data_IF_315117931196
#
_entry.id   IF_315117931196
#
_cell.length_a   1.000
_cell.length_b   1.000
_cell.length_c   1.000
_cell.angle_alpha   90.00
_cell.angle_beta   90.00
_cell.angle_gamma   90.00
#
_symmetry.space_group_name_H-M   'P 1'
#
loop_
_entity.id
_entity.type
_entity.pdbx_description
1 polymer ?
#
# COMPACT_ATOMS: atom_id res chain seq x y z
N UNK A 1 -8.76 0.43 21.82
CA UNK A 1 -7.53 -0.66 21.51
C UNK A 1 -8.00 -2.18 21.35
N UNK A 2 -8.31 -2.64 20.37
CA UNK A 2 -7.86 -4.26 20.39
C UNK A 2 -6.68 -4.59 21.36
N UNK A 3 -6.42 -4.96 22.30
CA UNK A 3 -5.42 -5.28 23.24
C UNK A 3 -4.17 -6.54 22.78
N UNK A 4 -4.38 -6.86 21.60
CA UNK A 4 -3.40 -8.07 20.55
C UNK A 4 -3.11 -6.61 19.58
N UNK A 5 -3.12 -5.68 18.81
CA UNK A 5 -2.17 -4.77 18.38
C UNK A 5 -1.91 -3.92 19.08
N UNK A 6 -0.41 -4.25 19.42
CA UNK A 6 0.85 -2.60 19.06
C UNK A 6 1.01 -2.02 18.31
N UNK A 7 1.06 -1.03 18.66
CA UNK A 7 1.04 0.42 17.04
C UNK A 7 2.06 1.61 17.52
N UNK A 8 3.16 1.99 16.63
CA UNK A 8 4.07 3.28 17.63
C UNK A 8 4.02 4.16 16.00
N UNK A 9 3.78 5.42 15.65
CA UNK A 9 3.78 6.07 14.80
C UNK A 9 4.96 7.28 15.05
N UNK A 10 5.79 6.71 14.51
CA UNK A 10 7.13 8.13 14.08
C UNK A 10 7.34 8.85 13.17
N UNK A 11 7.88 10.37 13.43
CA UNK A 11 7.94 11.30 12.52
C UNK A 11 9.27 11.17 11.99
N UNK A 12 9.57 11.10 10.42
CA UNK A 12 10.40 11.38 10.10
C UNK A 12 10.94 12.50 9.57
N UNK A 13 10.23 13.86 9.75
CA UNK A 13 11.06 15.01 9.24
C UNK A 13 12.56 15.56 9.64
N UNK A 14 12.67 14.97 10.43
CA UNK A 14 14.06 15.59 10.98
C UNK A 14 15.05 14.31 10.14
N UNK A 15 14.76 13.59 9.79
CA UNK A 15 15.85 12.27 9.44
C UNK A 15 16.45 11.97 7.98
N UNK A 16 17.45 12.72 7.66
CA UNK A 16 18.11 13.34 6.39
C UNK A 16 17.88 11.67 5.35
N UNK A 17 17.22 12.12 4.03
CA UNK A 17 17.36 11.10 3.63
C UNK A 17 15.81 10.21 3.37
N UNK A 18 14.96 10.69 4.48
CA UNK A 18 13.66 9.70 4.61
C UNK A 18 12.61 9.69 3.60
N UNK A 19 12.22 8.99 3.18
CA UNK A 19 11.24 8.87 2.05
C UNK A 19 9.64 9.17 2.27
N UNK A 20 9.45 9.00 3.71
CA UNK A 20 8.16 9.18 4.11
C UNK A 20 7.58 10.17 5.08
N UNK A 21 6.76 10.72 5.05
CA UNK A 21 6.83 11.77 6.59
C UNK A 21 6.62 11.12 8.22
N UNK A 22 5.98 9.84 7.41
CA UNK A 22 6.00 8.80 9.15
C UNK A 22 6.02 7.52 8.96
N UNK A 23 6.38 7.21 9.94
CA UNK A 23 6.57 5.62 10.08
C UNK A 23 5.49 4.73 10.81
N UNK A 24 4.86 3.96 10.42
CA UNK A 24 3.69 2.93 11.58
C UNK A 24 4.84 1.94 11.66
N UNK A 25 5.32 1.52 12.68
CA UNK A 25 5.71 0.24 13.49
C UNK A 25 4.45 -0.50 14.68
N UNK A 26 4.28 -1.62 13.98
CA UNK A 26 2.89 -2.28 14.21
C UNK A 26 3.60 -4.19 15.00
N UNK A 27 2.87 -4.31 15.77
CA UNK A 27 2.98 -6.21 15.88
C UNK A 27 1.86 -6.72 16.40
N UNK A 28 1.18 -7.68 16.58
CA UNK A 28 0.19 -8.56 16.74
C UNK A 28 0.87 -9.97 17.19
N UNK A 29 0.26 -9.61 18.81
CA UNK A 29 0.80 -11.16 19.27
C UNK A 29 -0.70 -12.38 18.73
N UNK A 30 -1.07 -11.96 18.34
CA UNK A 30 -2.30 -13.20 18.33
C UNK A 30 -2.86 -13.80 16.62
N UNK A 31 -2.84 -12.51 15.79
CA UNK A 31 -2.63 -12.19 14.16
C UNK A 31 -1.78 -12.12 13.36
N UNK A 32 -1.79 -12.33 12.80
CA UNK A 32 -0.77 -12.35 11.18
C UNK A 32 -0.91 -10.60 10.95
N UNK A 33 0.67 -10.61 10.38
CA UNK A 33 0.71 -9.12 10.08
C UNK A 33 -0.11 -8.32 8.62
N UNK A 34 -0.50 -9.31 8.20
CA UNK A 34 -1.52 -9.05 6.84
C UNK A 34 -2.89 -8.43 7.62
N UNK A 35 -3.61 -9.19 8.65
CA UNK A 35 -4.46 -8.73 9.34
C UNK A 35 -4.33 -6.96 9.98
N UNK A 36 -3.41 -7.31 10.47
CA UNK A 36 -3.15 -6.04 11.25
C UNK A 36 -2.65 -5.09 10.35
N UNK A 37 -2.12 -4.83 9.42
CA UNK A 37 -1.87 -4.08 8.20
C UNK A 37 -3.74 -3.67 7.73
N UNK A 38 -4.59 -5.04 7.32
CA UNK A 38 -5.66 -4.39 6.59
C UNK A 38 -6.51 -3.53 8.01
N UNK A 39 -6.32 -3.59 8.99
CA UNK A 39 -7.23 -3.18 10.44
C UNK A 39 -6.24 -1.86 10.25
N UNK A 40 -5.21 -1.37 9.92
CA UNK A 40 -4.76 0.15 10.08
C UNK A 40 -4.93 0.89 8.85
N UNK A 41 -4.93 -0.05 7.52
CA UNK A 41 -5.37 0.58 6.63
C UNK A 41 -6.55 1.04 6.68
N UNK A 42 -7.48 0.34 6.91
CA UNK A 42 -9.42 0.21 7.01
C UNK A 42 -9.53 1.92 8.20
N UNK A 43 -8.65 2.09 9.15
CA UNK A 43 -8.94 2.90 10.54
C UNK A 43 -8.00 4.30 9.39
N UNK A 44 -7.40 4.33 8.71
CA UNK A 44 -6.47 5.39 7.86
C UNK A 44 -7.42 5.73 6.99
N UNK A 45 -7.98 5.19 6.06
CA UNK A 45 -8.74 5.56 5.13
C UNK A 45 -10.20 6.10 5.56
N UNK A 46 -10.55 5.34 6.75
CA UNK A 46 -11.95 5.81 6.96
C UNK A 46 -13.11 5.10 5.71
N UNK A 47 -14.15 5.95 5.16
CA UNK A 47 -14.67 6.10 4.23
C UNK A 47 -14.28 6.08 3.37
N UNK A 48 -13.45 6.87 3.04
CA UNK A 48 -12.63 6.92 1.94
C UNK A 48 -12.28 5.68 0.69
N UNK A 49 -12.21 6.18 -0.76
CA UNK A 49 -11.49 5.10 -1.71
C UNK A 49 -10.49 5.02 -1.91
N UNK A 50 -9.94 4.11 -2.14
CA UNK A 50 -8.55 3.55 -2.08
C UNK A 50 -8.28 2.92 -3.44
N UNK A 51 -6.93 3.43 -4.07
CA UNK A 51 -6.47 2.88 -4.94
C UNK A 51 -5.04 1.89 -4.17
N UNK A 52 -5.30 0.74 -5.54
CA UNK A 52 -3.92 0.04 -4.64
C UNK A 52 -3.08 0.00 -5.82
N UNK A 53 -1.79 -0.05 -5.77
CA UNK A 53 -0.49 -0.13 -6.29
C UNK A 53 0.34 -1.36 -6.37
N UNK A 54 0.27 -2.63 -6.59
CA UNK A 54 1.38 -4.11 -6.21
C UNK A 54 2.04 -4.01 -7.68
N UNK A 55 3.06 -3.67 -7.30
CA UNK A 55 4.51 -3.73 -8.14
C UNK A 55 5.93 -4.68 -7.95
N UNK A 56 5.89 -5.72 -8.66
CA UNK A 56 6.23 -7.10 -8.56
C UNK A 56 7.54 -6.94 -8.91
N UNK A 57 8.30 -5.91 -9.31
CA UNK A 57 8.98 -5.43 -9.34
C UNK A 57 10.53 -4.71 -7.91
N UNK A 58 9.57 -4.52 -6.84
CA UNK A 58 9.73 -4.47 -5.55
C UNK A 58 9.42 -5.84 -4.80
N UNK A 59 9.75 -6.97 -5.58
CA UNK A 59 9.48 -8.16 -5.00
C UNK A 59 10.67 -9.37 -5.35
N UNK A 60 11.88 -10.17 -4.76
CA UNK A 60 12.57 -10.73 -4.62
C UNK A 60 11.83 -12.43 -5.77
N UNK A 61 11.20 -12.29 -6.80
CA UNK A 61 10.56 -13.09 -7.22
C UNK A 61 11.43 -13.56 -8.67
N UNK A 62 10.68 -14.57 -8.75
CA UNK A 62 11.71 -15.08 -10.25
C UNK A 62 10.64 -15.22 -11.15
N UNK A 63 10.59 -15.21 -12.06
CA UNK A 63 9.37 -14.94 -13.57
C UNK A 63 8.53 -15.67 -13.27
N UNK A 64 8.64 -17.29 -13.16
CA UNK A 64 7.56 -18.08 -12.70
C UNK A 64 6.56 -17.40 -11.62
N UNK A 65 7.18 -17.18 -10.70
CA UNK A 65 6.43 -16.84 -9.37
C UNK A 65 5.56 -15.26 -9.66
N UNK A 66 6.42 -14.36 -10.61
CA UNK A 66 5.43 -13.14 -10.83
C UNK A 66 4.33 -13.55 -11.70
N UNK A 67 4.49 -14.39 -12.76
CA UNK A 67 3.22 -14.74 -13.60
C UNK A 67 2.64 -15.54 -13.03
N UNK A 68 3.15 -16.27 -11.84
CA UNK A 68 1.56 -17.08 -11.05
C UNK A 68 1.38 -15.98 -9.96
N UNK A 69 1.56 -14.75 -9.14
CA UNK A 69 1.44 -13.96 -8.13
C UNK A 69 -0.09 -12.66 -9.70
N UNK A 70 0.44 -12.19 -10.68
CA UNK A 70 -0.15 -11.77 -11.58
C UNK A 70 -1.44 -12.83 -11.75
N UNK A 71 -1.19 -14.07 -12.19
CA UNK A 71 -2.49 -14.97 -12.78
C UNK A 71 -4.05 -14.97 -11.35
N UNK A 72 -3.13 -15.14 -10.12
CA UNK A 72 -3.75 -15.36 -8.87
C UNK A 72 -4.28 -13.52 -8.66
N UNK A 73 -4.04 -12.85 -8.84
CA UNK A 73 -4.44 -11.53 -9.00
C UNK A 73 -5.18 -11.04 -9.59
N UNK A 74 -5.26 -11.29 -11.01
CA UNK A 74 -6.40 -10.69 -12.30
C UNK A 74 -7.15 -12.12 -12.65
N UNK A 75 -7.18 -12.68 -11.74
CA UNK A 75 -8.59 -14.12 -11.80
C UNK A 75 -9.16 -13.41 -10.32
N UNK A 76 -8.64 -12.99 -9.37
CA UNK A 76 -9.74 -12.51 -8.38
C UNK A 76 -10.24 -11.01 -8.53
N UNK A 77 -9.76 -10.38 -9.61
CA UNK A 77 -10.10 -9.24 -9.63
C UNK A 77 -11.41 -9.25 -10.75
N UNK A 78 -11.05 -10.17 -11.59
CA UNK A 78 -11.79 -10.47 -12.98
C UNK A 78 -13.67 -11.13 -12.50
N UNK A 79 -12.85 -12.19 -11.10
CA UNK A 79 -14.24 -12.91 -10.54
C UNK A 79 -14.88 -11.47 -9.96
N UNK A 80 -14.51 -11.23 -9.67
CA UNK A 80 -15.12 -9.48 -8.81
C UNK A 80 -15.64 -8.18 -9.71
N UNK A 81 -15.39 -8.91 -11.19
CA UNK A 81 -15.72 -7.61 -12.05
C UNK A 81 -15.19 -6.28 -12.04
N UNK A 82 -14.05 -6.48 -11.20
CA UNK A 82 -12.97 -4.72 -11.21
C UNK A 82 -12.58 -4.68 -12.28
N UNK A 83 -12.19 -3.10 -12.68
CA UNK A 83 -11.61 -2.81 -13.35
C UNK A 83 -10.05 -2.70 -12.82
N UNK A 84 -9.19 -3.15 -13.29
CA UNK A 84 -7.54 -3.26 -12.96
C UNK A 84 -6.70 -2.37 -14.38
N UNK A 85 -6.07 -2.22 -14.40
CA UNK A 85 -4.47 -1.57 -15.22
C UNK A 85 -3.31 -2.52 -14.52
N UNK A 86 -2.37 -3.28 -15.95
CA UNK A 86 -1.54 -3.82 -16.28
C UNK A 86 -0.94 -2.97 -16.93
N UNK A 87 0.39 -2.56 -15.92
CA UNK A 87 1.90 -1.92 -17.13
C UNK A 87 3.48 -3.14 -16.45
N UNK A 88 3.97 -3.18 -17.67
CA UNK A 88 5.25 -3.34 -17.74
C UNK A 88 5.81 -2.42 -16.91
N UNK A 89 6.62 -2.64 -16.03
CA UNK A 89 7.82 -1.79 -15.11
C UNK A 89 9.49 -1.87 -15.42
N UNK A 90 10.05 -1.20 -15.79
CA UNK A 90 11.62 -1.08 -15.71
C UNK A 90 11.93 0.34 -15.07
N UNK A 91 12.72 -0.51 -14.38
CA UNK A 91 13.77 0.34 -13.02
C UNK A 91 15.12 -0.15 -13.56
N UNK A 92 15.87 1.11 -14.22
CA UNK A 92 17.13 1.14 -14.22
C UNK A 92 17.76 1.70 -13.31
N UNK A 93 17.69 2.43 -12.04
CA UNK A 93 18.21 3.04 -10.98
C UNK A 93 18.11 2.10 -9.92
N UNK A 94 19.03 2.31 -8.88
CA UNK A 94 19.52 1.92 -7.62
C UNK A 94 18.26 2.29 -6.85
N UNK A 95 16.71 1.05 -6.07
CA UNK A 95 15.96 1.49 -5.58
C UNK A 95 16.01 1.78 -4.22
N UNK A 96 15.99 2.77 -3.68
CA UNK A 96 15.82 2.20 -2.01
C UNK A 96 13.83 2.36 -1.91
N UNK A 97 13.62 1.57 -1.44
CA UNK A 97 12.28 1.45 -0.58
C UNK A 97 12.44 1.26 1.20
N UNK A 98 12.11 2.27 1.66
CA UNK A 98 12.23 2.75 2.65
C UNK A 98 13.60 2.93 3.90
N UNK A 99 14.49 3.60 2.79
CA UNK A 99 16.27 3.29 3.46
C UNK A 99 16.81 1.56 3.10
N UNK A 100 16.56 0.92 2.48
CA UNK A 100 16.80 0.07 2.43
C UNK A 100 17.35 -0.55 0.40
N UNK A 101 18.45 -0.31 0.23
CA UNK A 101 19.28 -0.63 -0.54
C UNK A 101 18.95 -1.44 -1.55
N UNK A 102 18.19 -1.89 -2.49
CA UNK A 102 17.53 -3.31 -3.14
C UNK A 102 18.43 -3.04 -4.38
N UNK A 103 19.39 -4.44 -4.35
CA UNK A 103 20.87 -4.00 -5.71
C UNK A 103 20.33 -3.83 -6.84
N UNK A 104 21.16 -2.91 -7.53
CA UNK A 104 21.12 -2.33 -8.44
C UNK A 104 21.22 -3.39 -9.87
N UNK A 105 20.48 -3.84 -10.57
CA UNK A 105 19.96 -4.88 -11.13
C UNK A 105 19.29 -4.06 -11.95
N UNK A 106 19.04 -4.31 -13.26
CA UNK A 106 17.89 -4.18 -14.13
C UNK A 106 16.58 -4.95 -13.69
N UNK A 107 15.69 -4.69 -13.04
CA UNK A 107 14.45 -5.34 -12.69
C UNK A 107 13.13 -5.38 -13.22
N UNK A 108 13.24 -6.07 -14.05
CA UNK A 108 11.73 -5.88 -14.82
C UNK A 108 10.43 -6.97 -13.86
N UNK A 109 9.50 -5.77 -14.06
CA UNK A 109 8.30 -6.26 -13.36
C UNK A 109 7.40 -5.96 -13.63
N UNK A 110 5.70 -6.30 -13.09
CA UNK A 110 4.65 -6.49 -13.33
C UNK A 110 3.89 -4.91 -12.22
N UNK A 111 3.78 -4.03 -12.49
CA UNK A 111 1.89 -3.04 -11.75
C UNK A 111 1.00 -3.30 -12.44
N UNK A 112 0.05 -3.89 -11.50
CA UNK A 112 -1.25 -4.12 -11.11
C UNK A 112 -1.90 -2.79 -10.42
N UNK A 113 -2.21 -1.87 -11.13
CA UNK A 113 -2.97 -0.90 -10.35
C UNK A 113 -4.45 -1.06 -10.30
N UNK A 114 -5.48 -1.13 -9.20
CA UNK A 114 -6.70 -1.23 -9.11
C UNK A 114 -7.52 -0.07 -8.13
N UNK A 115 -8.79 0.38 -8.52
CA UNK A 115 -9.79 0.75 -7.59
C UNK A 115 -10.88 -0.02 -6.58
N UNK A 116 -10.48 0.51 -5.37
CA UNK A 116 -11.33 -0.38 -4.68
C UNK A 116 -12.32 0.73 -3.74
N UNK A 117 -13.52 0.53 -3.54
CA UNK A 117 -14.60 1.85 -3.22
C UNK A 117 -14.71 1.27 -1.73
N UNK A 118 -15.04 1.30 -0.93
CA UNK A 118 -15.29 0.98 0.37
C UNK A 118 -16.38 -0.43 0.44
N UNK A 119 -16.95 -0.68 0.13
CA UNK A 119 -17.28 -2.31 -0.47
C UNK A 119 -16.86 -3.40 -0.61
N UNK A 120 -16.14 -3.17 -1.76
CA UNK A 120 -14.53 -3.62 -2.25
C UNK A 120 -13.74 -3.83 -1.09
N UNK A 121 -13.19 -2.64 -0.60
CA UNK A 121 -12.41 -2.86 0.23
C UNK A 121 -12.96 -3.29 1.57
N UNK A 122 -13.89 -3.77 1.79
CA UNK A 122 -14.73 -4.58 3.27
C UNK A 122 -14.69 -6.15 2.82
N UNK A 123 -14.23 -6.89 1.25
CA UNK A 123 -14.56 -7.59 1.12
C UNK A 123 -13.30 -8.70 1.32
N UNK A 124 -13.65 -9.65 2.26
CA UNK A 124 -12.17 -10.57 2.49
C UNK A 124 -11.68 -11.05 1.22
N UNK A 125 -12.50 -11.88 0.34
CA UNK A 125 -11.63 -12.33 -0.92
C UNK A 125 -10.89 -10.99 -1.23
N UNK A 126 -10.91 -10.03 -1.53
CA UNK A 126 -10.48 -9.12 -2.18
C UNK A 126 -9.00 -8.61 -1.30
N UNK A 127 -9.26 -8.20 -0.15
CA UNK A 127 -8.12 -7.88 0.60
C UNK A 127 -7.37 -9.35 0.98
N UNK A 128 -7.55 -10.19 1.10
CA UNK A 128 -6.82 -11.60 0.84
C UNK A 128 -6.00 -11.66 -0.18
N UNK A 129 -6.40 -10.84 -1.32
CA UNK A 129 -5.36 -10.76 -2.71
C UNK A 129 -4.34 -10.68 -2.37
N UNK A 130 -4.17 -9.05 -1.78
CA UNK A 130 -3.22 -8.41 -1.89
C UNK A 130 -2.11 -9.14 -1.14
N UNK A 131 -0.68 -8.80 -1.64
CA UNK A 131 0.21 -9.69 -1.50
C UNK A 131 0.76 -9.04 -0.19
N UNK A 132 2.24 -9.56 0.58
CA UNK A 132 2.36 -8.74 1.94
C UNK A 132 3.92 -7.77 1.58
N UNK A 133 3.85 -7.62 0.10
CA UNK A 133 5.02 -7.05 -0.45
C UNK A 133 4.70 -5.71 -1.75
N UNK A 134 5.65 -5.16 -2.16
CA UNK A 134 5.33 -4.55 -2.89
C UNK A 134 3.70 -3.77 -3.45
N UNK A 135 3.63 -3.52 -2.00
CA UNK A 135 1.88 -2.78 -1.75
C UNK A 135 1.99 -1.11 -1.91
N UNK A 136 1.66 -0.55 -2.55
CA UNK A 136 1.36 0.92 -2.26
C UNK A 136 -0.07 1.46 -2.08
N UNK A 137 -0.76 1.89 -1.30
CA UNK A 137 -1.90 2.43 -1.07
C UNK A 137 -2.35 3.55 -1.32
N UNK A 138 -2.78 4.23 -2.06
CA UNK A 138 -3.14 5.73 -2.55
C UNK A 138 -5.04 6.02 -2.20
N UNK A 139 -4.95 6.72 -0.94
CA UNK A 139 -6.29 7.49 -0.45
C UNK A 139 -7.09 8.42 -1.06
N UNK A 140 -7.80 8.10 -1.72
CA UNK A 140 -8.27 8.85 -3.09
C UNK A 140 -8.87 10.54 -2.74
N UNK A 141 -8.96 10.90 -1.86
CA UNK A 141 -9.72 12.10 -1.36
C UNK A 141 -10.93 12.07 -2.04
N UNK A 142 -11.61 11.40 -2.60
CA UNK A 142 -12.83 11.62 -3.38
C UNK A 142 -12.46 11.38 -4.85
N UNK A 143 -11.76 11.01 -5.37
CA UNK A 143 -11.11 10.94 -6.82
C UNK A 143 -11.50 9.03 -6.93
N UNK A 144 -11.92 8.48 -8.56
CA UNK A 144 -12.26 7.04 -8.58
C UNK A 144 -12.13 6.87 -10.12
N UNK A 145 -11.25 7.54 -10.72
CA UNK A 145 -10.95 7.41 -12.50
C UNK A 145 -9.58 7.03 -12.70
N UNK A 146 -9.53 5.38 -12.16
CA UNK A 146 -8.03 4.59 -12.56
C UNK A 146 -7.14 4.45 -13.48
N UNK A 147 -8.31 4.92 -14.93
CA UNK A 147 -7.37 5.41 -15.97
C UNK A 147 -6.80 6.80 -15.95
N UNK A 148 -7.53 7.81 -15.52
CA UNK A 148 -6.59 8.77 -15.36
C UNK A 148 -5.71 9.18 -14.39
N UNK A 149 -5.70 8.98 -13.06
CA UNK A 149 -4.61 8.38 -12.55
C UNK A 149 -3.66 7.36 -12.88
N UNK A 150 -3.46 6.13 -13.64
CA UNK A 150 -2.22 6.20 -14.30
C UNK A 150 -1.70 6.69 -15.39
N UNK A 151 -2.25 8.03 -16.16
CA UNK A 151 -1.65 8.62 -17.13
C UNK A 151 -0.72 9.64 -16.26
N UNK A 152 -0.61 9.99 -15.19
CA UNK A 152 -0.18 11.33 -14.42
C UNK A 152 1.36 10.33 -13.49
N UNK A 153 2.19 11.59 -13.38
CA UNK A 153 3.49 11.13 -12.96
C UNK A 153 2.91 10.87 -11.62
N UNK A 154 4.47 9.85 -11.01
CA UNK A 154 4.13 9.90 -9.85
C UNK A 154 3.98 10.78 -8.41
N UNK A 155 4.27 12.14 -8.88
CA UNK A 155 3.95 13.12 -8.19
C UNK A 155 2.72 14.03 -8.13
N UNK A 156 2.46 13.75 -9.49
CA UNK A 156 1.03 14.19 -9.50
C UNK A 156 -0.03 13.37 -8.75
N UNK A 157 0.38 12.12 -9.11
CA UNK A 157 -0.69 11.24 -8.07
C UNK A 157 -0.86 11.24 -7.18
N UNK A 158 0.72 11.56 -6.19
CA UNK A 158 0.77 11.91 -4.45
C UNK A 158 0.15 12.83 -4.12
N UNK A 159 0.14 13.93 -5.00
CA UNK A 159 -0.70 15.51 -4.83
C UNK A 159 -1.97 15.46 -4.76
N UNK A 160 -2.95 14.29 -5.35
CA UNK A 160 -4.14 14.37 -5.66
C UNK A 160 -4.65 13.38 -4.24
N UNK A 161 -3.70 12.87 -3.45
CA UNK A 161 -3.93 11.44 -2.94
C UNK A 161 -3.93 12.17 -1.30
N UNK A 162 -5.25 12.12 -0.07
CA UNK A 162 -4.83 12.69 0.88
C UNK A 162 -4.22 11.71 2.13
N UNK A 163 -3.52 10.67 1.28
CA UNK A 163 -2.74 9.87 2.41
C UNK A 163 -1.88 8.82 0.58
N UNK A 164 -0.76 9.07 1.21
CA UNK A 164 -0.22 7.31 0.08
C UNK A 164 0.35 6.58 1.67
N UNK A 165 0.62 5.12 1.64
CA UNK A 165 0.93 4.19 2.49
C UNK A 165 1.82 3.47 1.76
N UNK A 166 2.97 3.12 1.91
CA UNK A 166 4.03 2.03 1.17
C UNK A 166 3.81 0.96 2.34
N UNK A 167 3.26 0.17 2.24
CA UNK A 167 3.15 -1.25 3.49
C UNK A 167 3.94 -2.18 2.97
N UNK A 168 4.94 -2.78 4.33
CA UNK A 168 5.75 -3.47 4.52
C UNK A 168 5.41 -4.75 5.41
N UNK A 169 4.14 -5.42 5.15
CA UNK A 169 3.45 -6.39 5.95
C UNK A 169 4.33 -7.15 6.78
N UNK A 170 5.19 -7.92 5.93
CA UNK A 170 5.91 -8.48 6.47
C UNK A 170 7.31 -8.02 7.87
N UNK A 171 7.37 -7.07 7.51
CA UNK A 171 8.47 -6.27 8.50
C UNK A 171 7.52 -5.67 9.79
N UNK A 172 5.87 -5.71 9.46
CA UNK A 172 5.49 -5.30 10.38
C UNK A 172 5.22 -3.41 10.46
N UNK A 173 5.82 -3.40 9.17
CA UNK A 173 5.54 -1.46 9.06
C UNK A 173 5.43 -0.63 7.83
N UNK A 174 5.01 0.12 8.20
CA UNK A 174 4.45 1.07 6.86
C UNK A 174 5.22 2.73 7.04
N UNK A 175 5.06 2.92 5.78
CA UNK A 175 5.68 4.48 5.16
C UNK A 175 4.19 5.18 4.89
N UNK A 176 4.27 6.73 5.57
CA UNK A 176 2.94 7.14 5.30
C UNK A 176 3.50 8.70 4.68
N UNK A 177 2.85 9.05 3.33
CA UNK A 177 3.10 10.32 2.88
C UNK A 177 1.74 11.26 3.16
N UNK A 178 1.55 12.48 3.92
CA UNK A 178 0.33 12.80 4.09
C UNK A 178 0.37 14.71 4.93
N UNK A 179 -0.41 15.30 4.08
CA UNK A 179 -0.40 16.36 4.95
C UNK A 179 -1.02 16.69 6.55
N UNK A 180 -1.71 15.26 7.11
CA UNK A 180 -1.85 15.27 8.21
C UNK A 180 -0.89 15.37 9.39
N UNK A 181 -0.91 16.00 10.49
CA UNK A 181 0.01 16.05 11.47
C UNK A 181 -0.56 14.67 12.46
N UNK A 182 0.52 14.12 12.95
CA UNK A 182 0.78 13.02 14.32
C UNK A 182 -0.77 12.81 14.98
N UNK A 183 -0.97 14.45 15.41
CA UNK A 183 -2.17 13.66 16.14
C UNK A 183 -3.38 13.53 15.53
N UNK A 184 -3.78 14.02 14.12
CA UNK A 184 -4.68 13.80 13.36
C UNK A 184 -4.73 11.82 12.92
N UNK A 185 -3.13 11.37 12.82
CA UNK A 185 -3.07 10.35 12.37
C UNK A 185 -3.30 9.40 13.42
N UNK A 186 -2.96 9.56 14.61
CA UNK A 186 -3.80 8.94 16.21
C UNK A 186 -5.22 8.97 16.15
N UNK A 187 -5.76 10.26 16.36
CA UNK A 187 -6.97 10.27 16.06
C UNK A 187 -7.67 9.58 15.21
N UNK A 188 -7.19 8.97 14.03
CA UNK A 188 -7.74 8.24 12.94
C UNK A 188 -7.66 6.97 13.72
N UNK A 189 -6.71 6.73 13.92
CA UNK A 189 -6.35 5.26 14.30
C UNK A 189 -7.31 4.71 15.78
N UNK A 190 -7.32 5.86 16.49
CA UNK A 190 -8.20 5.41 17.97
C UNK A 190 -9.49 5.30 17.36
N UNK A 191 -9.91 6.16 16.74
CA UNK A 191 -11.67 6.42 16.51
C UNK A 191 -12.43 4.79 15.84
N UNK A 192 -11.25 4.34 14.65
CA UNK A 192 -11.39 3.56 13.94
C UNK A 192 -11.16 2.06 14.26
N UNK A 193 -10.29 1.97 15.08
CA UNK A 193 -9.53 0.88 15.84
C UNK A 193 -10.30 0.58 17.43
N UNK A 194 -11.10 1.13 17.45
CA UNK A 194 -12.30 0.51 18.94
C UNK A 194 -13.56 -0.23 18.52
#
# INVERSE_FOLDING_TARGET
>A
MDKSLKLKISENKKVKGAISDFTISYSSKTQNNKSASNKIISALKGNENIIIEIDSSLMTLDEDKKNYLLGRLTAVLEKMSLNYIINKVHYDKKRSFLSVPIESKKVEGLKICVFADDNIWRNEEFTDMIPEYGVRYYISGGFNDLETFMREDDEERINKCSMVIFDHIILGSMGINTSKSLAELNSMLDKNML
#
